data_IF_438844182890
#
_entry.id   IF_438844182890
#
_cell.length_a   1.000
_cell.length_b   1.000
_cell.length_c   1.000
_cell.angle_alpha   90.00
_cell.angle_beta   90.00
_cell.angle_gamma   90.00
#
_symmetry.space_group_name_H-M   'P 1'
#
loop_
_entity.id
_entity.type
_entity.pdbx_description
1 polymer ?
#
# COMPACT_ATOMS: atom_id res chain seq x y z
N UNK A 1 22.12 -23.63 76.14
CA UNK A 1 21.15 -22.99 76.83
C UNK A 1 20.51 -21.68 75.86
N UNK A 2 19.40 -20.94 75.97
CA UNK A 2 18.31 -21.11 74.74
C UNK A 2 18.70 -19.49 74.67
N UNK A 3 17.64 -18.69 73.73
CA UNK A 3 16.82 -19.08 72.31
C UNK A 3 17.02 -18.25 71.42
N UNK A 4 16.42 -18.11 70.06
CA UNK A 4 15.75 -16.63 69.52
C UNK A 4 14.37 -16.78 69.39
N UNK A 5 13.74 -15.90 69.86
CA UNK A 5 12.72 -15.27 68.84
C UNK A 5 12.71 -14.18 69.13
N UNK A 6 12.23 -13.38 67.61
CA UNK A 6 10.53 -12.92 67.60
C UNK A 6 9.59 -13.63 65.93
N UNK A 7 9.12 -14.85 65.64
CA UNK A 7 7.87 -14.37 66.13
C UNK A 7 7.50 -14.15 64.92
N UNK A 8 7.05 -15.78 64.00
CA UNK A 8 6.30 -15.78 62.14
C UNK A 8 5.02 -15.07 62.47
N UNK A 9 4.21 -14.07 61.91
CA UNK A 9 2.76 -14.53 61.38
C UNK A 9 2.87 -14.46 59.83
N UNK A 10 1.55 -15.80 59.73
CA UNK A 10 1.99 -16.33 58.49
C UNK A 10 0.41 -16.24 57.70
N UNK A 11 0.30 -15.63 57.13
CA UNK A 11 -0.95 -15.21 55.89
C UNK A 11 -0.15 -15.13 54.48
N UNK A 12 0.40 -16.74 53.48
CA UNK A 12 -0.74 -17.24 52.64
C UNK A 12 -1.71 -16.47 51.47
N UNK A 13 -0.99 -16.26 50.57
CA UNK A 13 -1.70 -16.19 49.39
C UNK A 13 -0.99 -16.23 47.77
N UNK A 14 -0.93 -17.25 47.31
CA UNK A 14 -0.84 -17.38 45.96
C UNK A 14 0.49 -16.73 44.90
N UNK A 15 0.90 -17.35 44.94
CA UNK A 15 2.08 -17.90 43.57
C UNK A 15 0.92 -17.90 42.43
N UNK A 16 0.68 -16.68 41.28
CA UNK A 16 -0.07 -17.30 40.11
C UNK A 16 0.92 -16.40 38.91
N UNK A 17 1.69 -16.77 37.63
CA UNK A 17 1.92 -16.59 36.88
C UNK A 17 2.04 -14.83 36.26
N UNK A 18 2.88 -15.06 35.26
CA UNK A 18 2.96 -14.19 34.51
C UNK A 18 2.56 -14.53 33.07
N UNK A 19 1.39 -13.75 32.63
CA UNK A 19 0.58 -14.03 30.97
C UNK A 19 0.94 -12.87 30.64
N UNK A 20 1.72 -12.87 29.10
CA UNK A 20 1.81 -12.39 28.33
C UNK A 20 0.82 -10.92 27.78
N UNK A 21 1.37 -10.22 27.50
CA UNK A 21 0.73 -9.27 26.59
C UNK A 21 -0.30 -9.52 25.31
N UNK A 22 -1.63 -8.70 25.63
CA UNK A 22 -2.97 -8.93 25.24
C UNK A 22 -2.29 -7.89 23.58
N UNK A 23 -1.84 -8.90 22.67
CA UNK A 23 -1.56 -8.71 21.45
C UNK A 23 -2.54 -9.08 20.70
N UNK A 24 -3.38 -7.61 20.58
CA UNK A 24 -5.06 -8.52 19.77
C UNK A 24 -4.41 -8.75 18.30
N UNK A 25 -4.93 -9.53 17.46
CA UNK A 25 -4.47 -10.56 16.28
C UNK A 25 -4.75 -9.28 15.13
N UNK A 26 -4.08 -9.00 14.31
CA UNK A 26 -4.47 -8.46 12.90
C UNK A 26 -3.81 -9.45 12.00
N UNK A 27 -4.39 -10.86 12.28
CA UNK A 27 -4.86 -11.46 10.89
C UNK A 27 -5.26 -10.88 9.72
N UNK A 28 -4.63 -10.42 9.01
CA UNK A 28 -4.87 -10.13 7.43
C UNK A 28 -3.69 -10.04 6.42
N UNK A 29 -2.97 -11.72 6.43
CA UNK A 29 -2.21 -11.87 6.25
C UNK A 29 -2.93 -12.17 4.21
N UNK A 30 -2.70 -10.56 3.40
CA UNK A 30 -3.06 -11.18 1.97
C UNK A 30 -1.48 -12.51 1.78
N UNK A 31 -2.28 -13.22 1.93
CA UNK A 31 -0.82 -14.68 0.43
C UNK A 31 -0.29 -14.07 -0.53
N UNK A 32 0.43 -13.46 -0.53
CA UNK A 32 1.84 -12.38 -1.21
C UNK A 32 2.59 -14.07 -2.04
N UNK A 33 1.89 -14.16 -3.01
CA UNK A 33 2.74 -15.62 -4.02
C UNK A 33 3.17 -14.87 -4.90
N UNK A 34 4.99 -14.40 -4.57
CA UNK A 34 5.78 -13.65 -5.67
C UNK A 34 6.28 -13.99 -6.82
N UNK A 35 5.26 -15.06 -7.45
CA UNK A 35 5.36 -15.29 -8.87
C UNK A 35 4.38 -15.08 -8.96
N UNK A 36 2.85 -14.33 -8.55
CA UNK A 36 2.03 -13.53 -9.04
C UNK A 36 2.43 -12.00 -9.37
N UNK A 37 2.66 -11.72 -8.36
CA UNK A 37 3.33 -10.20 -8.68
C UNK A 37 3.88 -9.90 -10.04
N UNK A 38 5.05 -11.20 -10.05
CA UNK A 38 6.03 -11.24 -11.58
C UNK A 38 5.19 -11.24 -12.80
N UNK A 39 4.04 -12.36 -12.52
CA UNK A 39 2.71 -12.09 -13.58
C UNK A 39 2.19 -11.12 -13.54
N UNK A 40 1.78 -9.96 -13.07
CA UNK A 40 1.10 -8.46 -13.20
C UNK A 40 2.13 -8.02 -13.05
N UNK A 41 3.18 -7.67 -13.00
CA UNK A 41 4.07 -6.62 -13.60
C UNK A 41 4.40 -6.85 -14.85
N UNK A 42 4.52 -8.41 -15.37
CA UNK A 42 4.75 -8.45 -16.67
C UNK A 42 3.78 -8.18 -17.76
N UNK A 43 2.31 -8.24 -17.57
CA UNK A 43 1.36 -8.78 -17.49
C UNK A 43 1.08 -6.74 -17.90
N UNK A 44 1.12 -6.11 -16.76
CA UNK A 44 1.22 -4.47 -17.25
C UNK A 44 2.22 -3.70 -17.59
N UNK A 45 3.36 -4.63 -17.98
CA UNK A 45 4.32 -3.92 -18.81
C UNK A 45 4.23 -4.14 -20.46
N UNK A 46 3.40 -5.22 -20.41
CA UNK A 46 3.02 -5.62 -22.17
C UNK A 46 1.81 -4.88 -22.42
N UNK A 47 1.15 -4.23 -21.20
CA UNK A 47 -0.12 -3.62 -21.92
C UNK A 47 0.26 -2.18 -21.73
N UNK A 48 1.23 -1.70 -20.90
CA UNK A 48 1.57 0.00 -21.09
C UNK A 48 2.14 -0.22 -22.65
N UNK A 49 2.89 -1.34 -23.11
CA UNK A 49 3.95 -1.01 -24.22
C UNK A 49 2.72 -1.15 -25.19
N UNK A 50 1.45 -1.74 -25.51
CA UNK A 50 0.61 -1.81 -26.67
C UNK A 50 0.00 -0.83 -26.77
N UNK A 51 -0.60 -0.24 -25.52
CA UNK A 51 -1.15 1.34 -25.65
C UNK A 51 -0.49 2.62 -26.18
N UNK A 52 0.69 2.59 -25.58
CA UNK A 52 1.97 3.63 -26.74
C UNK A 52 2.11 3.09 -27.92
N UNK A 53 1.44 1.40 -28.52
CA UNK A 53 1.48 1.36 -29.71
C UNK A 53 3.41 1.00 -30.00
N UNK A 54 4.13 0.63 -29.24
CA UNK A 54 5.15 0.43 -29.08
C UNK A 54 5.72 -0.80 -29.38
N UNK A 55 6.14 -1.47 -30.38
CA UNK A 55 6.89 -2.83 -30.28
C UNK A 55 7.94 -3.06 -29.23
N UNK A 56 7.98 -4.47 -28.88
CA UNK A 56 9.23 -5.14 -27.87
C UNK A 56 9.95 -4.56 -28.48
N UNK A 57 10.97 -4.31 -29.27
CA UNK A 57 12.09 -4.23 -29.97
C UNK A 57 12.02 -2.30 -29.53
N UNK A 58 11.18 -1.50 -30.23
CA UNK A 58 11.42 -0.10 -29.82
C UNK A 58 10.99 -0.13 -28.30
N UNK A 59 10.68 -0.50 -27.47
CA UNK A 59 10.57 -0.60 -26.00
C UNK A 59 11.61 -0.77 -25.23
N UNK A 60 12.75 -2.09 -25.63
CA UNK A 60 13.92 -2.45 -25.51
C UNK A 60 14.85 -1.37 -25.92
N UNK A 61 14.90 -0.52 -26.92
CA UNK A 61 15.91 0.47 -27.42
C UNK A 61 15.82 1.40 -26.64
N UNK A 62 14.32 2.06 -26.31
CA UNK A 62 14.50 3.32 -25.29
C UNK A 62 14.89 3.05 -23.84
N UNK A 63 14.40 2.13 -23.01
CA UNK A 63 14.63 1.41 -22.28
C UNK A 63 15.94 1.25 -21.88
N UNK A 64 16.90 0.68 -22.87
CA UNK A 64 18.46 0.69 -23.18
C UNK A 64 18.62 -0.85 -22.36
N UNK A 65 17.12 -1.39 -22.59
CA UNK A 65 17.77 -3.18 -22.37
C UNK A 65 17.75 -4.04 -23.33
N UNK A 66 18.74 -5.12 -23.26
CA UNK A 66 18.12 -5.75 -24.29
C UNK A 66 16.86 -6.85 -24.63
N UNK A 67 16.67 -6.80 -25.52
CA UNK A 67 14.89 -7.45 -26.37
C UNK A 67 14.40 -8.92 -25.70
N UNK A 68 15.50 -9.92 -25.32
CA UNK A 68 15.44 -10.43 -25.10
C UNK A 68 14.92 -11.04 -23.02
N UNK A 69 15.74 -10.33 -22.79
CA UNK A 69 15.75 -9.51 -21.71
C UNK A 69 14.38 -9.24 -20.96
N UNK A 70 13.86 -7.95 -21.91
CA UNK A 70 12.58 -7.68 -21.75
C UNK A 70 11.71 -8.26 -21.77
N UNK A 71 11.82 -9.44 -23.05
CA UNK A 71 10.68 -10.81 -23.39
C UNK A 71 10.30 -11.36 -22.02
N UNK A 72 11.73 -11.33 -21.11
CA UNK A 72 11.22 -12.25 -20.43
C UNK A 72 10.80 -11.97 -19.19
N UNK A 73 10.99 -10.59 -18.86
CA UNK A 73 10.03 -10.18 -17.86
C UNK A 73 8.41 -10.04 -18.49
N UNK A 74 8.46 -9.30 -19.68
CA UNK A 74 6.54 -9.26 -19.65
C UNK A 74 6.41 -10.40 -19.88
N UNK A 75 7.00 -11.76 -19.67
CA UNK A 75 6.46 -13.05 -19.10
C UNK A 75 6.30 -13.79 -17.97
N UNK A 76 6.89 -12.43 -17.26
CA UNK A 76 7.04 -13.11 -15.96
C UNK A 76 8.29 -14.37 -15.53
N UNK A 77 8.84 -14.19 -16.33
CA UNK A 77 10.09 -15.11 -16.15
C UNK A 77 11.66 -14.96 -15.58
N UNK A 78 11.53 -13.46 -15.49
CA UNK A 78 12.56 -12.88 -14.81
C UNK A 78 12.18 -11.75 -13.61
N UNK A 79 12.46 -11.31 -12.73
CA UNK A 79 12.63 -10.37 -11.81
C UNK A 79 13.94 -9.44 -12.49
N UNK A 80 12.86 -7.96 -12.58
CA UNK A 80 14.13 -6.92 -13.16
C UNK A 80 14.05 -6.17 -11.59
N UNK A 81 15.52 -5.34 -11.64
CA UNK A 81 16.33 -4.74 -10.91
C UNK A 81 15.48 -3.60 -10.74
N UNK A 82 15.54 -2.62 -9.50
CA UNK A 82 14.73 -1.06 -9.54
C UNK A 82 15.57 -0.36 -10.73
N UNK A 83 17.12 -0.40 -10.86
CA UNK A 83 17.41 0.39 -12.10
C UNK A 83 17.02 -0.12 -13.36
N UNK A 84 15.83 -1.18 -13.78
CA UNK A 84 16.00 -1.48 -14.77
C UNK A 84 14.05 -1.31 -14.68
N UNK A 85 13.49 -1.20 -13.56
CA UNK A 85 12.13 -0.62 -13.53
C UNK A 85 12.36 1.25 -13.96
N UNK A 86 13.43 1.19 -13.43
CA UNK A 86 13.42 2.89 -13.59
C UNK A 86 13.40 3.26 -15.57
N UNK A 87 14.27 2.75 -15.50
CA UNK A 87 14.75 2.79 -17.34
C UNK A 87 13.51 2.11 -18.23
N UNK A 88 12.13 1.10 -17.54
CA UNK A 88 11.23 1.02 -18.35
C UNK A 88 10.03 2.13 -18.20
N UNK A 89 10.29 2.39 -17.02
CA UNK A 89 9.41 3.53 -16.61
C UNK A 89 9.32 4.95 -17.45
N UNK A 90 10.69 5.24 -17.78
CA UNK A 90 11.13 6.40 -18.69
C UNK A 90 10.67 5.71 -19.97
N UNK A 91 11.52 4.75 -20.23
CA UNK A 91 10.53 3.90 -21.87
C UNK A 91 9.04 4.08 -22.12
N UNK A 92 8.32 3.74 -21.28
CA UNK A 92 6.90 3.94 -21.08
C UNK A 92 6.35 5.27 -20.73
N UNK A 93 7.25 6.28 -20.43
CA UNK A 93 6.56 7.43 -19.84
C UNK A 93 5.45 7.39 -18.73
N UNK A 94 5.62 6.42 -17.38
CA UNK A 94 5.08 6.29 -16.28
C UNK A 94 5.95 6.73 -15.38
N UNK A 95 5.16 6.31 -14.28
CA UNK A 95 5.72 6.62 -12.85
C UNK A 95 6.86 5.34 -12.33
N UNK A 96 8.07 5.91 -11.79
CA UNK A 96 8.22 4.62 -11.36
C UNK A 96 7.55 3.88 -10.14
N UNK A 97 7.35 4.26 -9.91
CA UNK A 97 6.91 4.15 -8.13
C UNK A 97 5.64 2.70 -8.49
N UNK A 98 4.56 3.16 -9.76
CA UNK A 98 3.85 2.32 -10.09
C UNK A 98 4.26 1.20 -10.49
N UNK A 99 5.44 1.34 -11.15
CA UNK A 99 6.16 -0.28 -11.20
C UNK A 99 6.55 -1.15 -10.35
N UNK A 100 7.23 0.01 -9.11
CA UNK A 100 7.35 -0.68 -8.01
C UNK A 100 6.51 -1.82 -7.54
N UNK A 101 5.74 -0.86 -6.95
CA UNK A 101 4.10 -1.43 -6.57
C UNK A 101 3.61 -2.53 -7.00
N UNK A 102 3.91 -2.40 -8.63
CA UNK A 102 3.43 -3.94 -9.29
C UNK A 102 4.33 -4.74 -9.19
N UNK A 103 5.91 -4.44 -8.86
CA UNK A 103 6.81 -5.62 -8.53
C UNK A 103 6.90 -5.90 -7.36
N UNK A 104 6.08 -4.93 -6.29
CA UNK A 104 5.81 -5.92 -5.00
C UNK A 104 7.11 -5.69 -4.38
N UNK A 105 8.07 -4.35 -4.99
CA UNK A 105 9.26 -4.15 -4.40
C UNK A 105 8.72 -2.27 -3.31
N UNK A 106 7.59 -2.05 -4.02
CA UNK A 106 6.85 -1.20 -2.54
C UNK A 106 5.33 -1.96 -2.49
N UNK A 107 5.31 -1.90 -0.94
CA UNK A 107 3.52 -2.30 -0.67
C UNK A 107 3.04 -1.14 -1.50
N UNK A 108 2.14 -1.36 -1.86
CA UNK A 108 0.75 -0.75 -2.45
C UNK A 108 0.31 -0.01 -1.72
N UNK A 109 0.74 1.72 -1.64
CA UNK A 109 0.16 2.78 -0.80
C UNK A 109 -1.12 2.01 -0.75
N UNK A 110 -1.78 1.74 0.70
CA UNK A 110 -2.64 1.73 1.35
C UNK A 110 -4.37 2.01 0.15
N UNK A 111 -4.61 1.46 -0.38
CA UNK A 111 -5.09 2.52 -1.84
C UNK A 111 -5.92 3.49 -1.12
N UNK A 112 -5.82 4.74 -1.02
CA UNK A 112 -5.49 6.16 -0.48
C UNK A 112 -7.15 5.94 0.48
N UNK A 113 -6.49 5.17 2.10
CA UNK A 113 -7.22 5.62 2.59
C UNK A 113 -6.41 6.93 2.85
N UNK A 114 -7.75 7.86 2.31
CA UNK A 114 -7.36 9.36 2.02
C UNK A 114 -6.53 10.16 3.26
N UNK A 115 -5.72 10.33 3.77
CA UNK A 115 -5.03 10.97 4.91
C UNK A 115 -5.11 12.20 4.46
N UNK A 116 -5.35 12.52 3.07
CA UNK A 116 -5.77 14.50 2.99
C UNK A 116 -7.20 13.98 3.42
N UNK A 117 -7.56 14.66 4.55
CA UNK A 117 -9.31 14.67 4.83
C UNK A 117 -10.33 14.58 3.47
N UNK A 118 -10.86 14.21 3.59
CA UNK A 118 -12.05 14.14 2.26
C UNK A 118 -12.68 15.64 2.45
N UNK A 119 -13.18 16.00 1.52
CA UNK A 119 -13.14 17.48 0.46
C UNK A 119 -14.33 17.70 1.60
N UNK A 120 -15.60 16.65 2.18
CA UNK A 120 -16.49 16.91 3.70
C UNK A 120 -15.59 16.91 4.78
N UNK A 121 -14.66 16.79 4.77
CA UNK A 121 -14.11 16.61 6.10
C UNK A 121 -12.79 17.65 6.57
N UNK A 122 -12.29 18.24 5.35
CA UNK A 122 -11.56 19.72 4.94
C UNK A 122 -12.59 20.91 5.45
N UNK A 123 -14.09 20.71 5.18
CA UNK A 123 -14.81 21.93 5.15
C UNK A 123 -15.38 21.64 6.43
N UNK A 124 -15.74 20.49 7.09
CA UNK A 124 -16.46 20.57 8.27
C UNK A 124 -15.24 20.80 9.47
N UNK A 125 -13.73 20.87 8.91
CA UNK A 125 -12.50 21.18 9.68
C UNK A 125 -12.10 22.28 9.32
N UNK A 126 -12.67 23.27 8.69
CA UNK A 126 -12.50 24.85 8.54
C UNK A 126 -12.66 26.18 9.65
N UNK A 127 -12.02 26.29 10.48
CA UNK A 127 -12.34 27.61 11.43
C UNK A 127 -12.88 28.80 10.32
N UNK A 128 -12.42 29.11 9.79
CA UNK A 128 -12.87 30.34 9.02
C UNK A 128 -14.40 30.22 8.34
N UNK A 129 -14.93 28.85 8.68
CA UNK A 129 -16.63 28.66 8.04
C UNK A 129 -17.65 28.90 9.21
N UNK A 130 -18.44 29.50 9.31
CA UNK A 130 -19.89 29.28 9.77
C UNK A 130 -20.41 28.23 9.66
N UNK A 131 -21.28 26.95 10.83
CA UNK A 131 -21.96 25.95 10.63
C UNK A 131 -22.41 26.37 9.47
N UNK A 132 -23.56 27.24 8.80
CA UNK A 132 -24.29 27.47 7.81
C UNK A 132 -23.26 27.64 6.50
N UNK A 133 -22.23 27.97 6.73
CA UNK A 133 -21.33 28.14 5.43
C UNK A 133 -21.17 27.06 4.99
N UNK A 134 -20.54 25.76 6.24
CA UNK A 134 -19.92 24.67 6.04
C UNK A 134 -21.29 23.50 5.25
N UNK A 135 -22.55 23.54 5.80
CA UNK A 135 -23.79 22.98 5.57
C UNK A 135 -23.75 23.30 4.01
N UNK A 136 -23.73 25.05 3.37
CA UNK A 136 -23.78 24.94 2.47
C UNK A 136 -22.99 24.79 1.21
N UNK A 137 -21.62 24.77 1.64
CA UNK A 137 -20.83 23.92 0.68
C UNK A 137 -20.79 22.38 0.82
N UNK A 138 -21.36 21.74 1.47
CA UNK A 138 -21.52 19.83 1.40
C UNK A 138 -22.95 20.05 0.77
N UNK A 139 -23.88 20.76 1.03
CA UNK A 139 -24.68 20.66 -0.58
C UNK A 139 -24.75 20.64 -1.48
N UNK A 140 -23.99 22.05 -1.93
CA UNK A 140 -23.34 21.73 -3.01
C UNK A 140 -21.88 21.08 -3.94
N UNK A 141 -21.24 20.50 -2.95
CA UNK A 141 -20.54 19.36 -3.59
C UNK A 141 -21.04 18.42 -3.42
N UNK A 142 -22.11 18.24 -2.65
CA UNK A 142 -22.86 16.26 -3.27
C UNK A 142 -23.93 17.17 -4.26
N UNK A 143 -24.46 17.63 -4.75
CA UNK A 143 -25.47 18.30 -6.13
C UNK A 143 -24.27 18.01 -7.20
N UNK A 144 -23.12 17.91 -7.14
CA UNK A 144 -22.17 17.71 -7.83
C UNK A 144 -21.73 16.03 -8.34
N UNK A 145 -21.65 15.56 -6.82
CA UNK A 145 -21.03 14.15 -7.03
C UNK A 145 -21.95 12.82 -7.19
N UNK A 146 -22.88 13.52 -6.33
CA UNK A 146 -25.05 12.64 -6.20
C UNK A 146 -24.89 12.05 -7.76
N UNK A 147 -24.78 12.77 -8.89
CA UNK A 147 -25.28 12.20 -9.69
C UNK A 147 -24.68 11.38 -10.88
N UNK A 148 -23.25 10.94 -10.68
CA UNK A 148 -22.10 10.16 -11.49
C UNK A 148 -22.74 8.41 -11.45
N UNK A 149 -23.59 8.08 -10.36
CA UNK A 149 -22.87 7.05 -9.20
C UNK A 149 -24.84 5.98 -10.28
N UNK A 150 -25.49 6.49 -10.58
CA UNK A 150 -26.96 6.27 -11.18
C UNK A 150 -27.00 5.60 -12.65
N UNK A 151 -25.88 5.89 -13.82
CA UNK A 151 -26.05 5.92 -14.77
C UNK A 151 -25.28 4.69 -15.30
#
# INVERSE_FOLDING_TARGET
MPEAHPTACVHHHACVSLQSANYSKHTGGVSRNPLNDLAGLGDYLREQRLSHRLSLRQLSELAGISNPYLSQIERGLKRPSASVLQQLAKGLEVSAETLYVKAGILDEPPAAETTAPSVRAAIAADPALTDRQKATLIDVYESFVGDETTR
#
